data_IF_576290289625
#
_entry.id   IF_576290289625
#
_cell.length_a   1.000
_cell.length_b   1.000
_cell.length_c   1.000
_cell.angle_alpha   90.00
_cell.angle_beta   90.00
_cell.angle_gamma   90.00
#
_symmetry.space_group_name_H-M   'P 1'
#
loop_
_entity.id
_entity.type
_entity.pdbx_description
1 polymer ?
#
# COMPACT_ATOMS: atom_id res chain seq x y z
N UNK A 1 31.96 10.23 3.23
CA UNK A 1 31.15 9.83 3.05
C UNK A 1 30.02 10.50 3.34
N UNK A 2 29.27 10.65 2.11
CA UNK A 2 27.64 11.17 2.42
C UNK A 2 26.94 10.17 2.96
N UNK A 3 26.67 10.29 4.31
CA UNK A 3 25.71 9.54 4.89
C UNK A 3 24.22 9.41 4.64
N UNK A 4 23.61 8.68 3.73
CA UNK A 4 22.46 8.23 3.17
C UNK A 4 21.23 9.16 4.48
N UNK A 5 20.40 9.53 3.92
CA UNK A 5 19.27 10.03 5.12
C UNK A 5 18.51 8.52 5.75
N UNK A 6 18.04 8.89 6.45
CA UNK A 6 17.06 7.89 6.55
C UNK A 6 16.13 7.40 6.15
N UNK A 7 15.43 7.89 5.44
CA UNK A 7 14.11 7.89 4.16
C UNK A 7 14.99 7.08 3.20
N UNK A 8 15.98 7.65 3.02
CA UNK A 8 17.16 7.00 1.59
C UNK A 8 17.52 6.11 1.95
N UNK A 9 17.71 5.22 3.47
CA UNK A 9 18.26 3.99 3.72
C UNK A 9 17.51 3.09 3.82
N UNK A 10 15.53 3.64 3.97
CA UNK A 10 14.53 2.72 4.31
C UNK A 10 14.19 2.21 2.64
N UNK A 11 14.40 3.44 1.76
CA UNK A 11 14.42 2.82 -0.12
C UNK A 11 15.66 2.02 -0.63
N UNK A 12 16.53 2.20 -0.28
CA UNK A 12 17.51 1.37 -0.14
C UNK A 12 17.41 -0.04 0.08
N UNK A 13 17.01 -0.61 1.50
CA UNK A 13 16.67 -1.47 2.07
C UNK A 13 15.32 -2.09 1.08
N UNK A 14 14.54 -1.16 1.13
CA UNK A 14 13.50 -1.82 0.56
C UNK A 14 13.34 -2.16 -1.33
N UNK A 15 14.78 -1.17 -1.75
CA UNK A 15 14.68 -1.55 -3.31
C UNK A 15 15.72 -3.65 -3.47
N UNK A 16 16.83 -3.48 -2.16
CA UNK A 16 17.14 -4.60 -2.00
C UNK A 16 16.16 -5.84 -1.71
N UNK A 17 14.98 -5.73 -1.31
CA UNK A 17 14.24 -6.46 -0.77
C UNK A 17 13.57 -6.91 -1.96
N UNK A 18 12.56 -6.03 -2.72
CA UNK A 18 12.18 -6.57 -4.34
C UNK A 18 13.34 -7.08 -4.95
N UNK A 19 14.69 -6.61 -5.14
CA UNK A 19 15.60 -7.54 -5.91
C UNK A 19 16.15 -9.02 -5.53
N UNK A 20 15.55 -9.06 -4.30
CA UNK A 20 15.47 -10.49 -3.45
C UNK A 20 14.20 -11.30 -4.31
N UNK A 21 12.92 -10.66 -4.15
CA UNK A 21 11.69 -10.73 -5.08
C UNK A 21 11.92 -11.77 -6.54
N UNK A 22 12.83 -10.94 -7.16
CA UNK A 22 12.88 -10.77 -8.62
C UNK A 22 13.72 -12.46 -8.41
N UNK A 23 14.89 -12.25 -7.73
CA UNK A 23 15.49 -13.71 -7.96
C UNK A 23 14.97 -14.65 -7.20
N UNK A 24 13.80 -14.40 -6.64
CA UNK A 24 12.77 -15.81 -6.11
C UNK A 24 11.63 -15.67 -6.20
N UNK A 25 11.34 -15.43 -7.39
CA UNK A 25 9.67 -15.16 -7.51
C UNK A 25 8.24 -16.28 -6.78
N UNK A 26 7.57 -15.49 -6.15
CA UNK A 26 6.26 -16.02 -5.50
C UNK A 26 4.60 -15.27 -6.27
N UNK A 27 4.07 -16.18 -6.06
CA UNK A 27 2.98 -15.37 -7.12
C UNK A 27 2.53 -14.35 -6.10
N UNK A 28 2.64 -14.32 -4.78
CA UNK A 28 2.05 -13.22 -3.85
C UNK A 28 3.45 -12.97 -2.74
N UNK A 29 2.84 -11.55 -2.56
CA UNK A 29 3.93 -11.07 -1.67
C UNK A 29 3.35 -10.53 0.06
N UNK A 30 3.33 -10.16 0.90
CA UNK A 30 2.83 -9.27 1.89
C UNK A 30 3.67 -8.38 2.37
N UNK A 31 3.49 -6.87 2.56
CA UNK A 31 4.24 -6.14 2.97
C UNK A 31 3.16 -5.24 3.90
N UNK A 32 3.76 -5.37 5.23
CA UNK A 32 3.16 -4.49 6.33
C UNK A 32 4.18 -3.41 6.59
N UNK A 33 3.30 -2.18 6.56
CA UNK A 33 3.70 -1.05 6.91
C UNK A 33 4.93 -0.41 6.55
N UNK A 34 5.70 -0.74 4.88
CA UNK A 34 7.19 -0.81 4.91
C UNK A 34 7.64 0.30 4.60
N UNK A 35 6.35 1.15 4.21
CA UNK A 35 6.51 2.77 3.82
C UNK A 35 6.36 3.49 5.04
N UNK A 36 6.20 3.12 6.04
CA UNK A 36 6.19 4.20 7.59
C UNK A 36 7.20 5.36 7.73
N UNK A 37 8.67 4.69 7.18
CA UNK A 37 9.98 5.33 7.32
C UNK A 37 10.30 6.30 5.99
N UNK A 38 9.18 6.38 4.75
CA UNK A 38 9.94 6.94 3.68
C UNK A 38 8.95 8.30 4.15
N UNK A 39 9.60 9.42 3.10
CA UNK A 39 9.28 10.63 2.99
C UNK A 39 8.67 10.53 1.23
N UNK A 40 7.58 11.45 1.33
CA UNK A 40 6.79 11.91 0.37
C UNK A 40 7.72 11.49 -0.85
N UNK A 41 8.73 11.94 -1.12
CA UNK A 41 9.42 12.01 -2.34
C UNK A 41 10.01 10.33 -2.49
N UNK A 42 10.43 9.70 -1.61
CA UNK A 42 11.01 8.39 -1.20
C UNK A 42 9.32 7.29 -1.48
N UNK A 43 8.63 7.53 -0.78
CA UNK A 43 7.07 6.81 -1.05
C UNK A 43 6.68 6.80 -2.55
N UNK A 44 7.21 7.92 -3.23
CA UNK A 44 6.83 8.26 -4.91
C UNK A 44 7.67 6.94 -5.54
N UNK A 45 8.88 6.98 -5.11
CA UNK A 45 9.61 6.08 -5.63
C UNK A 45 9.09 4.80 -5.60
N UNK A 46 9.00 4.34 -4.37
CA UNK A 46 8.66 3.29 -3.64
C UNK A 46 7.49 2.55 -4.51
N UNK A 47 6.29 3.25 -4.65
CA UNK A 47 5.00 3.29 -5.67
C UNK A 47 5.48 2.73 -6.70
N UNK A 48 6.83 3.71 -7.54
CA UNK A 48 6.95 3.02 -9.29
C UNK A 48 7.68 1.90 -9.13
N UNK A 49 8.11 1.43 -7.93
CA UNK A 49 9.17 0.04 -7.83
C UNK A 49 7.37 -1.03 -7.36
N UNK A 50 6.54 -0.96 -7.02
CA UNK A 50 5.37 -1.54 -6.58
C UNK A 50 4.59 -2.08 -7.77
N UNK A 51 4.46 -0.64 -8.93
CA UNK A 51 3.62 -0.57 -9.77
C UNK A 51 4.26 -1.16 -11.11
N UNK A 52 5.70 -1.40 -10.94
CA UNK A 52 6.10 -2.32 -11.67
C UNK A 52 6.05 -4.19 -11.72
N UNK A 53 6.24 -3.95 -10.29
CA UNK A 53 6.64 -5.15 -9.88
C UNK A 53 5.51 -5.94 -9.84
N UNK A 54 3.73 -5.01 -9.64
CA UNK A 54 2.65 -5.93 -9.37
C UNK A 54 1.97 -6.15 -11.02
N UNK A 55 3.13 -6.08 -11.97
CA UNK A 55 2.65 -6.82 -13.04
C UNK A 55 3.55 -8.56 -13.28
N UNK A 56 3.93 -8.62 -12.43
CA UNK A 56 4.59 -10.06 -12.14
C UNK A 56 4.11 -11.19 -11.13
N UNK A 57 3.45 -10.10 -9.67
CA UNK A 57 3.11 -10.92 -8.75
C UNK A 57 1.80 -9.87 -8.24
N UNK A 58 1.34 -10.66 -7.09
CA UNK A 58 0.17 -9.90 -6.30
C UNK A 58 1.60 -9.49 -5.11
N UNK A 59 0.49 -8.41 -5.01
CA UNK A 59 1.01 -7.66 -3.85
C UNK A 59 0.13 -6.98 -2.78
N UNK A 60 0.40 -7.11 -1.38
CA UNK A 60 -0.70 -6.92 -0.49
C UNK A 60 -0.13 -5.99 0.31
N UNK A 61 -0.38 -4.80 0.38
CA UNK A 61 0.21 -3.99 1.60
C UNK A 61 -0.76 -3.31 2.62
N UNK A 62 -0.46 -3.92 3.30
CA UNK A 62 -1.16 -3.01 4.75
C UNK A 62 -0.68 -1.95 5.20
N UNK A 63 -1.22 -0.54 5.51
CA UNK A 63 -0.80 0.88 5.16
C UNK A 63 -1.44 1.24 5.75
N UNK A 64 -1.24 2.28 5.89
CA UNK A 64 -2.37 3.74 6.57
C UNK A 64 -2.09 5.48 5.73
N UNK A 65 -1.42 4.83 4.53
CA UNK A 65 -0.90 6.10 3.72
C UNK A 65 -1.72 6.35 2.69
N UNK A 66 -2.02 7.80 2.50
CA UNK A 66 -3.19 7.71 1.47
C UNK A 66 -2.48 7.55 -0.08
N UNK A 67 -1.27 7.88 -0.18
CA UNK A 67 -0.92 7.51 -1.24
C UNK A 67 -0.75 6.41 -2.07
N UNK A 68 -0.40 5.48 -0.64
CA UNK A 68 -0.41 3.96 -1.21
C UNK A 68 -1.71 3.53 -1.25
N UNK A 69 -2.72 3.65 -0.80
CA UNK A 69 -4.47 3.33 -0.69
C UNK A 69 -4.66 3.98 -2.10
N UNK A 70 -4.35 4.94 -2.87
CA UNK A 70 -4.42 5.55 -4.29
C UNK A 70 -3.47 4.93 -5.32
N UNK A 71 -2.94 4.33 -4.58
CA UNK A 71 -2.01 3.35 -6.10
C UNK A 71 -2.94 2.10 -6.23
N UNK A 72 -3.63 1.99 -5.16
CA UNK A 72 -4.35 0.26 -5.42
C UNK A 72 -5.22 0.03 -6.44
N UNK A 73 -5.44 -1.60 -6.77
CA UNK A 73 -6.54 -1.73 -8.08
C UNK A 73 -7.79 -1.84 -6.41
N UNK A 74 -7.63 -2.86 -5.83
CA UNK A 74 -8.42 -3.03 -4.91
C UNK A 74 -7.91 -2.94 -3.10
N UNK A 75 -8.98 -2.03 -2.70
CA UNK A 75 -8.94 -1.64 -1.25
C UNK A 75 -9.75 -2.53 -0.12
N UNK A 76 -9.56 -3.09 0.95
CA UNK A 76 -9.91 -3.65 1.88
C UNK A 76 -9.46 -2.84 3.18
N UNK A 77 -10.68 -2.62 3.63
CA UNK A 77 -11.29 -1.51 4.87
C UNK A 77 -11.35 -2.53 5.68
N UNK A 78 -10.79 -2.32 7.32
CA UNK A 78 -10.93 -3.57 8.48
C UNK A 78 -11.21 -2.36 9.16
N UNK A 79 -12.63 -2.53 10.07
CA UNK A 79 -13.22 -1.71 11.25
C UNK A 79 -13.67 -2.25 12.57
N UNK A 80 -13.71 -2.14 13.35
CA UNK A 80 -14.05 -2.94 14.42
C UNK A 80 -15.56 -1.83 14.88
N UNK A 81 -16.32 -3.10 14.96
CA UNK A 81 -18.02 -2.49 15.54
C UNK A 81 -18.00 -2.19 16.91
N UNK A 82 -18.82 -1.66 17.70
CA UNK A 82 -18.72 -1.59 18.72
C UNK A 82 -19.73 -3.21 19.33
N UNK A 83 -18.73 -3.81 20.30
CA UNK A 83 -19.69 -4.75 20.08
C UNK A 83 -18.20 -6.04 19.77
N UNK A 84 -17.21 -5.85 19.28
CA UNK A 84 -15.61 -6.17 19.54
C UNK A 84 -15.58 -7.11 18.13
N UNK A 85 -16.72 -6.90 17.02
CA UNK A 85 -16.81 -7.91 15.83
C UNK A 85 -16.21 -6.95 14.88
N UNK A 86 -14.84 -7.47 14.14
CA UNK A 86 -14.41 -6.49 12.93
C UNK A 86 -15.45 -7.00 11.53
N UNK A 87 -15.53 -5.79 10.49
CA UNK A 87 -16.08 -6.04 9.66
C UNK A 87 -14.89 -5.53 8.34
N UNK A 88 -14.74 -6.51 7.19
CA UNK A 88 -13.80 -5.74 5.98
C UNK A 88 -14.92 -5.27 4.91
N UNK A 89 -14.29 -4.49 4.48
CA UNK A 89 -15.04 -3.59 3.51
C UNK A 89 -14.16 -3.75 2.29
N UNK A 90 -14.79 -4.29 1.40
CA UNK A 90 -13.95 -4.38 -0.17
C UNK A 90 -14.53 -3.32 -1.38
N UNK A 91 -13.29 -2.57 -1.88
CA UNK A 91 -13.60 -1.45 -2.45
C UNK A 91 -12.87 -1.44 -3.74
N UNK A 92 -13.44 -1.81 -4.91
CA UNK A 92 -12.31 -1.91 -6.29
C UNK A 92 -12.46 -0.18 -6.59
N UNK A 93 -10.59 -0.15 -7.07
CA UNK A 93 -10.49 1.03 -7.32
C UNK A 93 -10.07 1.07 -9.07
N UNK A 94 -11.07 1.54 -9.62
CA UNK A 94 -11.44 1.85 -10.81
C UNK A 94 -10.76 3.20 -11.14
N UNK A 95 -10.38 3.59 -12.67
CA UNK A 95 -9.38 4.53 -13.17
C UNK A 95 -9.68 5.57 -13.39
N UNK A 96 -11.49 5.54 -13.03
CA UNK A 96 -12.67 6.22 -13.66
C UNK A 96 -13.55 6.77 -12.90
N UNK A 97 -12.92 6.67 -11.57
CA UNK A 97 -14.00 7.27 -10.20
C UNK A 97 -13.54 8.31 -9.18
N UNK A 98 -12.32 9.24 -10.37
CA UNK A 98 -11.86 10.51 -10.01
C UNK A 98 -12.91 11.82 -9.69
N UNK A 99 -14.13 11.41 -9.98
CA UNK A 99 -15.23 12.35 -10.21
C UNK A 99 -16.70 11.62 -9.45
N UNK A 100 -16.45 12.68 -7.98
CA UNK A 100 -17.92 12.50 -7.24
C UNK A 100 -18.13 11.15 -6.50
N UNK A 101 -17.26 10.78 -5.92
CA UNK A 101 -18.08 10.03 -4.59
C UNK A 101 -17.52 10.75 -3.38
N UNK A 102 -18.82 11.52 -2.74
CA UNK A 102 -18.74 12.40 -1.74
C UNK A 102 -17.91 11.99 -0.83
N UNK A 103 -17.56 12.86 0.00
CA UNK A 103 -16.25 13.16 1.17
C UNK A 103 -17.26 12.55 2.34
N UNK A 104 -17.98 11.95 2.58
CA UNK A 104 -19.25 12.54 3.55
C UNK A 104 -19.63 10.91 3.75
N UNK A 105 -19.23 10.10 3.50
CA UNK A 105 -19.25 8.19 3.71
C UNK A 105 -18.31 8.10 4.34
N UNK A 106 -16.62 8.58 4.11
CA UNK A 106 -15.93 7.94 5.02
C UNK A 106 -15.29 8.39 6.17
N UNK A 107 -15.93 9.53 6.61
CA UNK A 107 -15.60 10.52 7.83
C UNK A 107 -16.23 9.65 9.05
N UNK A 108 -16.97 8.44 9.14
CA UNK A 108 -16.62 8.11 10.73
C UNK A 108 -16.22 6.24 10.59
N UNK A 109 -15.59 5.79 9.47
CA UNK A 109 -14.89 4.50 9.35
C UNK A 109 -13.79 4.97 10.09
N UNK A 110 -13.53 4.65 11.25
CA UNK A 110 -12.29 4.64 11.50
C UNK A 110 -11.36 3.31 11.02
N UNK A 111 -10.67 3.40 9.79
CA UNK A 111 -10.19 2.22 9.19
C UNK A 111 -9.04 2.18 10.01
N UNK A 112 -8.02 0.92 10.84
CA UNK A 112 -7.26 0.91 11.97
C UNK A 112 -6.13 -0.23 10.87
N UNK A 113 -6.70 -0.59 9.91
CA UNK A 113 -5.89 -1.05 8.97
C UNK A 113 -6.36 -1.12 7.09
N UNK A 114 -5.78 -0.83 6.57
CA UNK A 114 -6.27 -1.19 5.00
C UNK A 114 -5.24 -2.08 4.20
N UNK A 115 -5.56 -3.11 3.90
CA UNK A 115 -5.23 -3.95 3.02
C UNK A 115 -5.26 -3.60 1.34
N UNK A 116 -4.04 -3.57 1.19
CA UNK A 116 -4.32 -3.37 -0.62
C UNK A 116 -3.79 -4.23 -1.02
N UNK A 117 -4.55 -4.71 -1.95
CA UNK A 117 -4.51 -6.16 -3.25
C UNK A 117 -4.49 -5.47 -4.66
N UNK A 118 -3.39 -5.83 -5.28
CA UNK A 118 -2.76 -5.40 -6.47
C UNK A 118 -2.58 -6.78 -7.04
N UNK A 119 -3.96 -6.69 -8.22
CA UNK A 119 -4.26 -8.23 -8.84
C UNK A 119 -3.72 -7.61 -10.28
N UNK A 120 -2.66 -8.35 -10.07
CA UNK A 120 -2.37 -8.49 -12.05
C UNK A 120 -3.38 -8.95 -12.81
#
# INVERSE_FOLDING_TARGET
MTLLSGGERSLAALAFLFAIFDARPSPFYVLDEVEAALDDTNLRRFLRIVDEFRQRAQLLIVTHQQQTMEAADVLYGVTMEPGGSSQALRKEMTAAATSTASAAAVDQVVVDQVVVDQVA
#
